data_IF_117867918098
#
_entry.id   IF_117867918098
#
_cell.length_a   1.000
_cell.length_b   1.000
_cell.length_c   1.000
_cell.angle_alpha   90.00
_cell.angle_beta   90.00
_cell.angle_gamma   90.00
#
_symmetry.space_group_name_H-M   'P 1'
#
loop_
_entity.id
_entity.type
_entity.pdbx_description
1 polymer ?
#
# COMPACT_ATOMS: atom_id res chain seq x y z
N UNK A 1 14.40 12.17 -1.24
CA UNK A 1 14.40 10.54 -1.01
C UNK A 1 13.55 10.13 -0.52
N UNK A 2 12.53 9.94 -0.94
CA UNK A 2 10.94 9.35 -0.60
C UNK A 2 10.82 8.00 -0.49
N UNK A 3 10.26 7.56 0.96
CA UNK A 3 10.29 6.16 0.93
C UNK A 3 8.43 5.97 1.65
N UNK A 4 8.06 4.80 0.71
CA UNK A 4 7.18 4.22 1.29
C UNK A 4 7.21 2.91 1.96
N UNK A 5 6.65 3.02 3.16
CA UNK A 5 6.47 1.81 4.26
C UNK A 5 5.28 1.15 4.53
N UNK A 6 5.03 -0.09 4.04
CA UNK A 6 3.37 -0.68 4.17
C UNK A 6 3.36 -1.62 4.73
N UNK A 7 2.49 -2.18 5.92
CA UNK A 7 2.17 -3.07 7.21
C UNK A 7 0.66 -3.25 6.89
N UNK A 8 0.68 -4.79 6.70
CA UNK A 8 -0.73 -5.41 6.39
C UNK A 8 -1.99 -4.83 5.67
N UNK A 9 -0.84 -3.97 4.21
CA UNK A 9 -1.70 -3.65 3.37
C UNK A 9 -2.05 -4.47 2.21
N UNK A 10 -3.50 -4.48 2.02
CA UNK A 10 -4.01 -5.06 0.75
C UNK A 10 -3.36 -7.17 0.99
N UNK A 11 -2.58 -6.90 -0.24
CA UNK A 11 -1.48 -8.31 -0.12
C UNK A 11 -0.26 -7.98 0.65
N UNK A 12 0.20 -7.10 0.62
CA UNK A 12 1.77 -6.71 1.60
C UNK A 12 1.33 -7.11 2.87
N UNK A 13 1.89 -8.22 2.96
CA UNK A 13 2.72 -8.25 4.80
C UNK A 13 3.44 -7.14 5.03
N UNK A 14 4.89 -6.93 4.90
CA UNK A 14 5.11 -5.52 4.94
C UNK A 14 6.04 -5.29 3.32
N UNK A 15 6.27 -3.61 3.33
CA UNK A 15 7.17 -3.50 2.25
C UNK A 15 7.96 -2.15 2.46
N UNK A 16 9.00 -1.92 2.01
CA UNK A 16 9.65 -0.81 2.12
C UNK A 16 9.93 -0.27 0.65
N UNK A 17 9.71 0.32 0.29
CA UNK A 17 10.19 1.09 -1.29
C UNK A 17 11.13 2.35 -0.70
N UNK A 18 11.86 2.74 -1.34
CA UNK A 18 12.92 3.41 -1.66
C UNK A 18 12.48 4.12 -3.34
N UNK A 19 11.74 5.29 -3.07
CA UNK A 19 11.34 6.06 -5.10
C UNK A 19 12.23 7.28 -4.72
N UNK A 20 13.37 7.07 -6.02
CA UNK A 20 13.76 7.91 -6.61
C UNK A 20 13.17 9.44 -6.94
N UNK A 21 13.82 10.64 -7.27
CA UNK A 21 13.13 11.74 -8.06
C UNK A 21 12.92 11.22 -9.31
N UNK A 22 12.61 10.67 -10.17
CA UNK A 22 12.25 10.49 -11.50
C UNK A 22 10.68 9.37 -11.27
N UNK A 23 10.58 9.41 -12.96
CA UNK A 23 9.21 8.79 -13.21
C UNK A 23 9.80 7.36 -12.83
N UNK A 24 8.81 6.26 -12.14
CA UNK A 24 8.87 4.86 -11.64
C UNK A 24 7.42 4.06 -12.31
N UNK A 25 8.39 3.34 -13.38
CA UNK A 25 7.19 2.41 -13.73
C UNK A 25 6.87 0.81 -12.91
N UNK A 26 6.06 0.24 -12.54
CA UNK A 26 5.27 -0.81 -11.55
C UNK A 26 5.39 -2.04 -12.68
N UNK A 27 5.85 -3.10 -12.67
CA UNK A 27 6.03 -3.94 -13.93
C UNK A 27 5.36 -5.71 -12.44
N UNK A 28 5.25 -6.02 -13.44
CA UNK A 28 5.08 -7.41 -12.91
C UNK A 28 3.81 -8.27 -13.70
N UNK A 29 3.28 -9.99 -12.78
CA UNK A 29 2.59 -10.33 -13.47
C UNK A 29 0.32 -9.46 -12.91
N UNK A 30 -0.29 -9.84 -13.45
CA UNK A 30 -1.79 -9.59 -13.13
C UNK A 30 -1.84 -10.52 -11.62
N UNK A 31 -2.43 -9.25 -10.32
CA UNK A 31 -2.61 -9.80 -8.89
C UNK A 31 -1.21 -9.59 -8.61
N UNK A 32 0.15 -9.69 -8.72
CA UNK A 32 1.01 -8.87 -8.18
C UNK A 32 1.23 -7.54 -6.99
N UNK A 33 -0.21 -7.04 -7.10
CA UNK A 33 -0.18 -5.80 -6.14
C UNK A 33 0.76 -4.50 -6.31
N UNK A 34 0.53 -4.14 -7.86
CA UNK A 34 0.67 -2.95 -8.51
C UNK A 34 -0.18 -1.61 -8.28
N UNK A 35 -1.51 -2.67 -8.60
CA UNK A 35 -2.36 -1.73 -7.98
C UNK A 35 -2.48 -1.04 -6.53
N UNK A 36 -2.45 -2.35 -5.41
CA UNK A 36 -1.86 -2.25 -4.09
C UNK A 36 -1.60 -0.97 -3.63
N UNK A 37 -0.29 -0.90 -4.54
CA UNK A 37 0.70 0.03 -4.02
C UNK A 37 0.26 1.84 -4.76
N UNK A 38 -0.36 1.90 -5.78
CA UNK A 38 -1.09 3.04 -5.92
C UNK A 38 -2.32 3.31 -5.03
N UNK A 39 -2.95 2.48 -4.70
CA UNK A 39 -3.61 2.58 -3.73
C UNK A 39 -3.45 2.86 -2.49
N UNK A 40 -2.32 2.76 -2.47
CA UNK A 40 -1.66 2.64 -0.97
C UNK A 40 -1.30 4.30 -0.67
N UNK A 41 -0.45 4.75 -2.06
CA UNK A 41 -0.10 6.17 -2.48
C UNK A 41 -1.26 7.10 -2.65
N UNK A 42 -2.07 6.69 -2.93
CA UNK A 42 -3.39 7.70 -2.88
C UNK A 42 -4.09 7.58 -0.94
N UNK A 43 -4.18 6.69 -0.47
CA UNK A 43 -4.59 7.39 0.77
C UNK A 43 -3.10 8.18 1.89
N UNK A 44 -2.33 8.21 0.76
CA UNK A 44 -1.26 9.52 2.00
C UNK A 44 -1.79 11.09 0.97
N UNK A 45 -2.74 11.37 -0.06
CA UNK A 45 -3.06 11.71 -0.65
C UNK A 45 -4.31 12.56 0.37
N UNK A 46 -4.59 14.19 0.17
CA UNK A 46 -5.89 14.66 0.83
C UNK A 46 -7.10 13.93 -0.04
N UNK A 47 -8.41 13.45 1.14
CA UNK A 47 -9.30 13.30 0.32
C UNK A 47 -9.77 11.38 0.44
N UNK A 48 -10.26 10.90 -0.67
CA UNK A 48 -10.69 9.57 0.12
C UNK A 48 -10.12 8.20 -0.74
N UNK A 49 -8.97 8.46 -1.49
CA UNK A 49 -8.09 8.03 -1.93
C UNK A 49 -8.76 7.04 -3.16
N UNK A 50 -7.90 6.25 -3.86
CA UNK A 50 -8.55 5.72 -5.12
C UNK A 50 -9.95 5.34 -5.44
N UNK A 51 -10.37 4.56 -4.18
CA UNK A 51 -11.27 3.80 -4.39
C UNK A 51 -12.84 4.58 -3.74
N UNK A 52 -12.23 5.41 -2.86
CA UNK A 52 -13.06 5.98 -1.96
C UNK A 52 -13.49 4.97 -0.64
N UNK A 53 -12.72 3.83 -0.57
CA UNK A 53 -12.92 3.03 0.48
C UNK A 53 -12.48 3.43 2.06
N UNK A 54 -13.52 3.18 2.72
CA UNK A 54 -13.10 3.33 4.26
C UNK A 54 -12.05 2.70 4.54
N UNK A 55 -11.65 3.76 5.76
CA UNK A 55 -10.02 3.38 6.50
C UNK A 55 -9.37 1.71 6.82
N UNK A 56 -11.18 1.10 7.10
CA UNK A 56 -10.53 -0.14 7.68
C UNK A 56 -10.89 -0.87 6.55
N UNK A 57 -11.18 -0.60 4.89
CA UNK A 57 -11.09 -1.79 3.98
C UNK A 57 -9.98 -2.13 3.48
N UNK A 58 -8.72 -1.77 3.61
CA UNK A 58 -7.35 -1.93 3.06
C UNK A 58 -6.42 -3.35 3.61
N UNK A 59 -6.90 -3.62 4.81
CA UNK A 59 -6.33 -4.49 6.06
C UNK A 59 -6.38 -5.90 5.30
N UNK A 60 -5.07 -6.23 5.14
CA UNK A 60 -4.84 -7.52 4.72
C UNK A 60 -5.38 -8.66 5.35
N UNK A 61 -6.28 -9.19 4.65
CA UNK A 61 -7.01 -10.51 5.15
C UNK A 61 -6.11 -11.98 5.61
N UNK A 62 -6.28 -11.62 7.31
CA UNK A 62 -5.42 -12.76 8.00
C UNK A 62 -4.69 -11.48 8.75
N UNK A 63 -4.71 -10.30 8.95
CA UNK A 63 -3.51 -9.85 9.28
C UNK A 63 -3.96 -9.23 10.87
N UNK A 64 -5.04 -9.96 11.40
CA UNK A 64 -5.76 -9.81 13.14
C UNK A 64 -4.76 -10.77 13.85
N UNK A 65 -3.88 -11.38 13.65
CA UNK A 65 -3.52 -12.83 14.12
C UNK A 65 -1.83 -12.20 14.80
N UNK A 66 -1.27 -11.00 14.83
CA UNK A 66 -0.18 -11.01 15.55
C UNK A 66 0.64 -9.40 15.41
N UNK A 67 -0.10 -8.28 14.78
CA UNK A 67 0.63 -7.25 14.42
C UNK A 67 -0.22 -5.86 15.46
N UNK A 68 -0.87 -5.53 16.47
CA UNK A 68 -1.45 -4.38 16.98
C UNK A 68 0.41 -3.46 16.76
N UNK A 69 0.05 -2.48 16.13
CA UNK A 69 1.09 -1.18 16.08
C UNK A 69 1.63 -0.84 17.76
N UNK A 70 3.12 -1.37 18.04
CA UNK A 70 3.79 -1.11 19.00
C UNK A 70 4.76 -0.27 18.44
#
# INVERSE_FOLDING_TARGET
MVRLDLGDFRNYVRLRLDVPPRPVVLVGANGAGKTNLLEAISFLAPGRGLRRAALAEPLRAGANDGAGWA
#
